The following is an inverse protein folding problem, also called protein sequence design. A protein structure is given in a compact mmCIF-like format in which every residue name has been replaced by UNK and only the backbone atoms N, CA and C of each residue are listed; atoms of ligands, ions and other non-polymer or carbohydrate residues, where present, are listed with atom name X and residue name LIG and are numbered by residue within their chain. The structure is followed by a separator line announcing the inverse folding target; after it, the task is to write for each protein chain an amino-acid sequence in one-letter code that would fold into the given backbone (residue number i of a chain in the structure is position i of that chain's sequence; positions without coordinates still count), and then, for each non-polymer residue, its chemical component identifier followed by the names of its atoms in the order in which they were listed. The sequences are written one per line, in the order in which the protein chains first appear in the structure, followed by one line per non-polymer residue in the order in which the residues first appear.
data_IF_981765358432
#
_entry.id   IF_981765358432
#
_cell.length_a   1.000
_cell.length_b   1.000
_cell.length_c   1.000
_cell.angle_alpha   90.00
_cell.angle_beta   90.00
_cell.angle_gamma   90.00
#
_symmetry.space_group_name_H-M   'P 1'
#
loop_
_entity.id
_entity.type
_entity.pdbx_description
1 polymer ?
#
# COMPACT_ATOMS: atom_id res chain seq x y z
N UNK A 1 10.21 -18.40 64.31
CA UNK A 1 11.15 -16.81 64.56
C UNK A 1 12.37 -17.48 63.91
N UNK A 2 12.40 -18.30 62.49
CA UNK A 2 13.39 -17.71 61.89
C UNK A 2 13.19 -17.81 60.31
N UNK A 3 11.88 -17.47 60.05
CA UNK A 3 11.16 -16.96 58.99
C UNK A 3 10.65 -15.58 58.75
N UNK A 4 11.01 -15.09 59.47
CA UNK A 4 10.64 -13.30 59.47
C UNK A 4 12.30 -12.48 59.25
N UNK A 5 13.04 -13.42 59.34
CA UNK A 5 14.68 -12.39 58.99
C UNK A 5 14.64 -12.40 57.17
N UNK A 6 14.56 -13.71 56.95
CA UNK A 6 14.75 -13.90 55.14
C UNK A 6 13.35 -12.81 54.37
N UNK A 7 12.53 -12.87 54.77
CA UNK A 7 11.36 -11.99 54.36
C UNK A 7 12.08 -10.60 54.36
N UNK A 8 12.40 -9.58 55.26
CA UNK A 8 13.23 -8.52 56.09
C UNK A 8 14.54 -7.91 54.84
N UNK A 9 15.22 -9.02 54.35
CA UNK A 9 16.54 -8.87 53.92
C UNK A 9 16.58 -8.83 52.31
N UNK A 10 14.91 -9.81 51.31
CA UNK A 10 14.56 -9.57 50.50
C UNK A 10 13.96 -8.14 49.94
N UNK A 11 13.08 -7.67 50.82
CA UNK A 11 12.43 -5.97 50.86
C UNK A 11 13.36 -5.10 50.88
N UNK A 12 14.76 -5.30 51.32
CA UNK A 12 15.96 -4.29 51.40
C UNK A 12 16.86 -4.45 50.18
N UNK A 13 17.26 -5.65 49.54
CA UNK A 13 17.72 -6.02 48.23
C UNK A 13 16.66 -4.99 47.16
N UNK A 14 15.35 -5.24 47.25
CA UNK A 14 14.67 -4.67 46.48
C UNK A 14 14.62 -3.05 46.33
N UNK A 15 15.11 -2.09 47.34
CA UNK A 15 14.77 -1.07 47.35
C UNK A 15 16.30 -0.40 47.41
N UNK A 16 17.22 -0.88 46.99
CA UNK A 16 18.73 -0.08 47.43
C UNK A 16 19.38 -0.26 45.91
N UNK A 17 18.13 -1.15 44.80
CA UNK A 17 18.40 -0.68 43.60
C UNK A 17 18.28 0.34 42.47
N UNK A 18 18.25 1.54 43.19
CA UNK A 18 18.05 2.71 42.47
C UNK A 18 18.63 2.10 40.54
N UNK A 19 17.36 1.80 39.66
CA UNK A 19 17.44 1.18 38.11
C UNK A 19 18.85 2.09 37.46
N UNK A 20 19.78 2.00 37.62
CA UNK A 20 20.91 2.81 36.96
C UNK A 20 20.71 2.83 35.60
N UNK A 21 19.81 4.00 35.29
CA UNK A 21 19.36 4.18 33.57
C UNK A 21 20.47 3.47 32.38
N UNK A 22 19.95 2.64 32.18
CA UNK A 22 21.07 1.76 30.95
C UNK A 22 21.30 3.13 29.92
N UNK A 23 23.04 2.64 30.05
CA UNK A 23 23.45 3.08 28.82
C UNK A 23 23.03 2.63 26.95
N UNK A 24 23.50 3.20 26.26
CA UNK A 24 23.10 2.68 25.01
C UNK A 24 24.06 1.61 24.63
N UNK A 25 25.26 2.26 25.89
CA UNK A 25 26.47 0.54 25.51
C UNK A 25 26.06 -0.21 26.50
N UNK A 26 25.36 -0.14 27.37
CA UNK A 26 25.06 -1.51 28.16
C UNK A 26 24.07 -2.32 27.62
N UNK A 27 22.69 -1.45 26.63
CA UNK A 27 22.14 -2.26 25.88
C UNK A 27 22.84 -3.02 24.59
N UNK A 28 23.98 -2.22 24.04
CA UNK A 28 24.95 -2.99 23.00
C UNK A 28 25.35 -4.25 23.19
N UNK A 29 25.98 -3.82 24.58
CA UNK A 29 26.56 -5.12 25.79
C UNK A 29 25.97 -6.44 25.79
N UNK A 30 24.84 -5.84 26.07
CA UNK A 30 23.71 -7.02 26.24
C UNK A 30 23.15 -7.84 25.01
N UNK A 31 22.46 -6.81 24.14
CA UNK A 31 22.39 -7.90 22.44
C UNK A 31 23.36 -8.14 21.87
N UNK A 32 24.90 -7.84 22.25
CA UNK A 32 25.87 -8.68 21.73
C UNK A 32 26.13 -9.65 22.63
N UNK A 33 26.06 -10.35 23.95
CA UNK A 33 25.49 -11.42 24.48
C UNK A 33 24.58 -12.47 23.85
N UNK A 34 23.74 -11.72 23.61
CA UNK A 34 22.58 -12.60 23.02
C UNK A 34 22.24 -12.39 21.64
N UNK A 35 23.16 -12.21 20.40
CA UNK A 35 23.14 -12.06 19.31
C UNK A 35 22.97 -13.65 18.61
N UNK A 36 23.74 -14.64 19.01
CA UNK A 36 23.76 -15.75 18.84
C UNK A 36 22.16 -17.01 18.43
N UNK A 37 21.29 -16.46 19.83
CA UNK A 37 19.69 -16.85 19.96
C UNK A 37 19.04 -16.08 18.91
N UNK A 38 19.64 -14.36 18.80
CA UNK A 38 18.60 -13.52 17.86
C UNK A 38 19.06 -14.19 16.64
N UNK A 39 19.89 -13.85 16.19
CA UNK A 39 20.41 -14.92 14.77
C UNK A 39 19.77 -16.05 14.42
N UNK A 40 20.03 -16.97 15.58
CA UNK A 40 19.09 -18.40 15.10
C UNK A 40 17.99 -18.32 14.86
N UNK A 41 16.98 -17.72 15.78
CA UNK A 41 15.93 -17.34 15.35
C UNK A 41 15.32 -16.60 14.26
N UNK A 42 15.98 -15.41 13.84
CA UNK A 42 16.25 -14.99 12.48
C UNK A 42 16.20 -16.08 11.21
N UNK A 43 17.27 -16.59 11.54
CA UNK A 43 17.28 -17.84 10.31
C UNK A 43 16.37 -19.11 10.44
N UNK A 44 15.63 -19.04 11.32
CA UNK A 44 14.49 -20.35 11.22
C UNK A 44 13.28 -19.27 10.82
N UNK A 45 13.26 -18.08 10.35
CA UNK A 45 12.14 -17.27 9.73
C UNK A 45 12.47 -17.46 8.19
N UNK A 46 13.58 -17.98 7.78
CA UNK A 46 14.12 -18.10 6.62
C UNK A 46 14.27 -19.75 5.88
N UNK A 47 14.40 -20.38 7.26
CA UNK A 47 14.08 -22.04 7.08
C UNK A 47 13.09 -22.16 6.17
N UNK A 48 13.71 -22.94 5.08
CA UNK A 48 12.65 -24.08 4.31
C UNK A 48 12.06 -25.33 4.79
N UNK A 49 10.32 -25.16 5.39
CA UNK A 49 9.78 -25.79 5.70
C UNK A 49 8.95 -26.36 4.17
N UNK A 50 8.89 -27.76 3.41
CA UNK A 50 8.58 -28.30 2.16
C UNK A 50 7.34 -28.66 2.92
N UNK A 51 6.55 -28.67 3.89
CA UNK A 51 4.89 -28.79 4.17
C UNK A 51 4.13 -27.69 4.34
N UNK A 52 2.87 -27.46 3.85
CA UNK A 52 2.28 -26.35 4.16
C UNK A 52 2.13 -26.06 5.71
N UNK A 53 2.22 -24.75 6.16
CA UNK A 53 1.51 -24.48 7.75
C UNK A 53 0.25 -24.63 8.04
N UNK A 54 -0.36 -24.26 6.81
CA UNK A 54 -1.99 -24.14 7.33
C UNK A 54 -2.65 -25.48 7.07
N UNK A 55 -2.38 -26.50 5.73
CA UNK A 55 -2.95 -27.72 5.66
C UNK A 55 -2.42 -29.31 5.99
N UNK A 56 -0.92 -28.85 5.96
CA UNK A 56 -0.10 -29.52 6.69
C UNK A 56 0.47 -30.78 5.38
N UNK A 57 -0.07 -31.14 4.66
CA UNK A 57 -0.17 -31.88 4.02
C UNK A 57 0.06 -31.93 2.74
N UNK A 58 0.31 -30.51 1.89
CA UNK A 58 0.63 -30.30 0.64
C UNK A 58 2.35 -29.52 0.91
N UNK A 59 3.11 -29.71 -0.64
CA UNK A 59 4.19 -29.08 -0.66
C UNK A 59 4.32 -27.49 -0.43
N UNK A 60 4.89 -27.07 -0.20
CA UNK A 60 4.56 -25.82 0.59
C UNK A 60 5.90 -24.74 -0.79
N UNK A 61 5.62 -23.85 -1.16
CA UNK A 61 6.27 -22.98 -2.09
C UNK A 61 6.15 -21.57 -1.90
N UNK A 62 4.97 -20.98 -1.51
CA UNK A 62 4.80 -19.99 -0.88
C UNK A 62 4.99 -19.52 0.09
N UNK A 63 5.90 -18.46 0.35
CA UNK A 63 5.45 -17.35 2.10
C UNK A 63 5.08 -15.98 1.55
N UNK A 64 4.92 -15.01 2.58
CA UNK A 64 4.17 -13.87 2.68
C UNK A 64 5.24 -12.98 3.44
N UNK A 65 5.67 -12.19 2.99
CA UNK A 65 6.67 -11.11 3.34
C UNK A 65 6.25 -10.04 4.68
N UNK A 66 4.82 -10.11 4.64
CA UNK A 66 4.34 -9.11 5.67
C UNK A 66 2.95 -9.74 6.48
N UNK A 67 2.83 -10.96 6.27
CA UNK A 67 2.23 -11.81 7.30
C UNK A 67 3.45 -12.04 8.48
N UNK A 68 3.13 -11.79 10.27
CA UNK A 68 3.98 -11.79 10.88
C UNK A 68 4.67 -13.10 11.36
N UNK A 69 4.12 -14.72 10.68
CA UNK A 69 4.31 -15.47 11.27
C UNK A 69 6.10 -16.02 9.92
N UNK A 70 5.66 -14.99 9.00
CA UNK A 70 6.65 -15.47 7.98
C UNK A 70 6.12 -17.12 7.36
N UNK A 71 5.55 -18.15 7.70
CA UNK A 71 5.60 -19.04 7.28
C UNK A 71 5.45 -19.76 5.62
N UNK A 72 5.77 -21.08 5.32
CA UNK A 72 5.39 -21.19 4.30
C UNK A 72 3.92 -21.89 3.79
N UNK A 73 3.47 -21.72 2.42
CA UNK A 73 2.14 -22.27 2.20
C UNK A 73 2.20 -22.62 0.89
N UNK A 74 1.02 -23.42 0.44
CA UNK A 74 0.65 -24.38 -0.64
C UNK A 74 -0.01 -22.92 -1.61
N UNK A 75 -0.27 -23.18 -2.89
CA UNK A 75 -0.62 -21.73 -3.42
C UNK A 75 -2.12 -21.84 -2.59
N UNK A 76 -3.54 -22.78 -2.49
CA UNK A 76 -4.53 -22.61 -2.39
C UNK A 76 -4.26 -21.87 -0.92
N UNK A 77 -4.05 -22.28 -0.08
CA UNK A 77 -3.97 -21.89 1.53
C UNK A 77 -3.01 -20.37 1.41
N UNK A 78 -1.99 -20.25 0.89
CA UNK A 78 -1.68 -18.92 0.15
C UNK A 78 -2.71 -17.79 0.04
N UNK A 79 -3.63 -18.51 -1.41
CA UNK A 79 -4.51 -17.52 -1.79
C UNK A 79 -5.80 -17.56 -0.84
N UNK A 80 -6.13 -18.71 0.17
CA UNK A 80 -7.19 -18.22 1.07
C UNK A 80 -7.07 -17.43 2.50
N UNK A 81 -5.89 -17.69 2.47
CA UNK A 81 -5.07 -16.64 3.79
C UNK A 81 -4.84 -15.10 3.32
N UNK A 82 -5.23 -14.45 1.81
CA UNK A 82 -5.05 -13.11 1.57
C UNK A 82 -5.98 -13.17 0.38
N UNK A 83 -7.25 -13.52 0.33
CA UNK A 83 -8.13 -12.84 -0.14
C UNK A 83 -8.64 -11.66 0.55
N UNK A 84 -8.38 -11.32 1.95
CA UNK A 84 -8.75 -9.89 2.44
C UNK A 84 -7.60 -9.27 2.77
N UNK A 85 -6.02 -9.57 2.25
CA UNK A 85 -4.61 -8.65 2.09
C UNK A 85 -4.38 -8.82 0.79
N UNK A 86 -5.08 -8.38 -0.33
CA UNK A 86 -4.52 -8.42 -1.34
C UNK A 86 -3.30 -7.69 -2.01
N UNK A 87 -2.84 -6.61 -1.08
CA UNK A 87 -1.53 -6.25 -1.26
C UNK A 87 -0.28 -6.62 -0.66
N UNK A 88 -0.80 -7.57 0.10
CA UNK A 88 0.70 -8.61 0.72
C UNK A 88 1.52 -8.96 -0.24
N UNK A 89 2.97 -8.86 -0.23
CA UNK A 89 3.96 -9.10 -0.61
C UNK A 89 4.47 -10.63 -0.40
N UNK A 90 4.34 -11.78 -1.32
CA UNK A 90 4.52 -12.38 -1.42
C UNK A 90 6.05 -13.07 -2.05
N UNK A 91 6.62 -14.31 -2.05
CA UNK A 91 7.88 -15.17 -2.62
C UNK A 91 7.53 -16.46 -2.70
N UNK A 92 8.02 -16.65 -3.98
CA UNK A 92 8.14 -18.69 -4.33
C UNK A 92 9.03 -19.00 -4.60
N UNK A 93 9.70 -20.07 -3.91
CA UNK A 93 10.61 -20.89 -3.82
C UNK A 93 10.30 -21.40 -5.15
N UNK A 94 11.78 -21.17 -6.11
CA UNK A 94 12.17 -21.69 -7.32
C UNK A 94 12.98 -23.27 -7.33
N UNK A 95 13.19 -23.63 -5.92
CA UNK A 95 13.79 -25.07 -5.43
C UNK A 95 15.49 -24.76 -4.99
N UNK A 96 16.03 -23.34 -5.72
CA UNK A 96 17.06 -22.79 -5.37
C UNK A 96 17.27 -21.12 -4.20
N UNK A 97 16.35 -20.28 -4.77
CA UNK A 97 16.17 -19.33 -4.01
C UNK A 97 14.57 -18.64 -3.94
N UNK A 98 14.71 -17.28 -3.32
CA UNK A 98 13.23 -16.90 -3.16
C UNK A 98 13.47 -15.81 -4.30
N UNK A 99 12.30 -15.98 -5.47
CA UNK A 99 11.54 -15.22 -6.55
C UNK A 99 10.95 -14.20 -5.59
N UNK A 100 11.01 -12.80 -5.87
CA UNK A 100 9.09 -11.91 -5.61
C UNK A 100 8.29 -12.99 -6.65
N UNK A 101 7.13 -13.05 -6.51
CA UNK A 101 5.74 -13.08 -6.48
C UNK A 101 4.80 -12.57 -6.42
N UNK A 102 3.91 -12.23 -6.98
CA UNK A 102 2.41 -11.90 -7.01
C UNK A 102 1.33 -12.53 -6.80
N UNK A 103 0.43 -11.57 -6.08
CA UNK A 103 -0.80 -12.72 -5.32
C UNK A 103 -1.71 -12.83 -6.85
N UNK A 104 -1.54 -12.23 -7.83
CA UNK A 104 -2.22 -13.16 -8.56
C UNK A 104 -1.64 -14.30 -9.16
N UNK A 105 -0.93 -14.84 -9.18
CA UNK A 105 -0.12 -16.04 -9.44
C UNK A 105 -0.57 -17.19 -8.51
N UNK A 106 -0.65 -16.53 -7.53
CA UNK A 106 -1.75 -17.95 -6.21
C UNK A 106 -3.06 -17.92 -6.90
N UNK A 107 -3.88 -16.41 -7.52
CA UNK A 107 -5.23 -16.34 -7.59
C UNK A 107 -5.88 -15.70 -7.00
N UNK A 108 -5.87 -14.63 -6.25
CA UNK A 108 -6.02 -13.80 -5.51
C UNK A 108 -6.57 -12.66 -6.86
N UNK A 109 -7.62 -11.81 -6.21
CA UNK A 109 -8.21 -11.02 -7.20
C UNK A 109 -8.71 -9.74 -6.09
N UNK A 110 -8.97 -8.54 -6.95
CA UNK A 110 -9.90 -7.46 -5.95
C UNK A 110 -11.66 -7.35 -6.75
N UNK A 111 -12.10 -8.04 -5.92
CA UNK A 111 -13.63 -7.76 -6.37
C UNK A 111 -14.13 -6.84 -5.39
N UNK A 112 -15.16 -5.97 -6.28
CA UNK A 112 -15.95 -4.69 -5.69
C UNK A 112 -17.43 -5.83 -6.40
N UNK A 113 -17.77 -6.74 -5.00
CA UNK A 113 -19.47 -6.70 -4.93
C UNK A 113 -20.38 -5.38 -4.90
N UNK A 114 -21.34 -5.20 -5.43
CA UNK A 114 -22.52 -4.81 -5.19
C UNK A 114 -23.26 -5.56 -3.93
N UNK A 115 -22.99 -4.14 -2.55
CA UNK A 115 -23.72 -5.19 -1.44
C UNK A 115 -24.82 -5.76 -1.66
N UNK A 116 -25.18 -7.12 -2.13
CA UNK A 116 -26.64 -7.68 -2.02
C UNK A 116 -27.33 -7.29 -3.10
N UNK A 117 -27.15 -7.50 -4.12
CA UNK A 117 -28.15 -7.82 -4.90
C UNK A 117 -27.85 -9.13 -5.80
N UNK A 118 -28.66 -10.24 -5.20
CA UNK A 118 -28.58 -11.74 -5.48
C UNK A 118 -29.55 -11.41 -7.12
N UNK A 119 -27.62 -12.21 -7.84
CA UNK A 119 -28.44 -12.25 -9.26
C UNK A 119 -27.90 -13.70 -9.18
N UNK A 120 -28.78 -14.65 -9.52
CA UNK A 120 -29.17 -16.19 -9.75
C UNK A 120 -28.85 -16.33 -11.34
N UNK A 121 -28.11 -17.12 -11.73
CA UNK A 121 -28.53 -17.24 -13.17
C UNK A 121 -28.07 -16.54 -14.00
N UNK A 122 -27.30 -16.63 -14.91
CA UNK A 122 -27.01 -18.27 -16.10
C UNK A 122 -25.71 -17.97 -16.89
N UNK A 123 -24.60 -19.04 -16.92
CA UNK A 123 -23.81 -18.66 -18.28
C UNK A 123 -24.66 -18.12 -19.69
N UNK A 124 -23.70 -17.44 -20.13
CA UNK A 124 -24.16 -17.15 -21.47
C UNK A 124 -22.23 -16.39 -21.80
N UNK A 125 -21.98 -17.16 -22.23
CA UNK A 125 -20.67 -16.89 -23.36
C UNK A 125 -20.65 -16.29 -24.72
N UNK A 126 -20.51 -15.02 -24.73
CA UNK A 126 -20.34 -15.05 -26.38
C UNK A 126 -18.99 -14.13 -26.24
N UNK A 127 -18.26 -14.86 -27.14
CA UNK A 127 -16.64 -13.88 -27.54
C UNK A 127 -17.33 -12.86 -28.45
N UNK A 128 -15.97 -12.21 -28.81
CA UNK A 128 -16.20 -10.56 -29.88
C UNK A 128 -14.17 -10.60 -30.14
N UNK A 129 -13.91 -10.65 -30.90
CA UNK A 129 -12.20 -10.05 -31.02
C UNK A 129 -12.31 -8.80 -31.54
N UNK A 130 -11.06 -8.19 -31.09
CA UNK A 130 -10.36 -7.23 -32.08
C UNK A 130 -8.77 -7.02 -31.24
N UNK A 131 -8.37 -7.16 -31.83
CA UNK A 131 -6.77 -6.32 -32.10
C UNK A 131 -5.85 -5.60 -31.12
N UNK A 132 -4.69 -5.95 -31.38
CA UNK A 132 -3.52 -5.90 -30.65
C UNK A 132 -3.10 -4.38 -31.69
N UNK A 133 -2.67 -3.37 -31.54
CA UNK A 133 -1.57 -2.42 -31.33
C UNK A 133 -0.86 -1.95 -30.08
N UNK A 134 0.16 -2.44 -30.36
CA UNK A 134 1.23 -0.96 -29.80
C UNK A 134 2.20 -1.08 -28.63
N UNK A 135 3.43 -2.72 -28.35
CA UNK A 135 4.27 -2.33 -27.10
C UNK A 135 5.21 -1.48 -27.61
N UNK A 136 5.42 -0.22 -26.52
CA UNK A 136 6.19 0.11 -26.18
C UNK A 136 7.05 -1.00 -25.27
N UNK A 137 8.05 -0.54 -25.19
CA UNK A 137 8.87 -1.86 -24.77
C UNK A 137 9.73 -1.41 -23.33
N UNK A 138 9.25 -1.93 -22.86
CA UNK A 138 9.47 -2.03 -21.12
C UNK A 138 11.11 -2.27 -21.48
N UNK A 139 11.93 -2.08 -20.23
CA UNK A 139 13.63 -2.14 -20.22
C UNK A 139 13.26 -3.98 -19.63
N UNK A 140 14.07 -4.67 -20.01
CA UNK A 140 14.23 -5.75 -19.50
C UNK A 140 13.97 -5.85 -18.13
N UNK A 141 13.02 -6.48 -17.91
CA UNK A 141 12.85 -6.72 -15.90
C UNK A 141 14.32 -7.24 -15.31
N UNK A 142 14.61 -7.39 -14.31
CA UNK A 142 15.42 -8.14 -13.62
C UNK A 142 14.89 -9.92 -13.66
N UNK A 143 15.95 -10.77 -13.87
CA UNK A 143 15.40 -11.63 -14.52
C UNK A 143 14.32 -13.19 -13.91
N UNK A 144 13.00 -12.34 -13.30
CA UNK A 144 12.65 -13.62 -12.20
C UNK A 144 11.13 -12.77 -11.87
N UNK A 145 11.20 -11.37 -11.81
CA UNK A 145 10.08 -10.57 -11.17
C UNK A 145 8.96 -11.15 -12.26
N UNK A 146 7.32 -11.44 -11.81
CA UNK A 146 6.16 -11.96 -12.38
C UNK A 146 5.59 -10.77 -13.49
N UNK A 147 5.76 -11.24 -14.63
CA UNK A 147 5.07 -10.15 -15.44
C UNK A 147 3.41 -10.84 -15.46
N UNK A 148 2.52 -9.52 -15.19
CA UNK A 148 1.28 -9.69 -15.25
C UNK A 148 1.19 -9.53 -16.41
N UNK A 149 0.13 -10.65 -16.99
CA UNK A 149 -0.40 -11.01 -18.56
C UNK A 149 -1.63 -9.79 -18.24
N UNK A 150 -2.29 -9.31 -19.31
CA UNK A 150 -3.07 -8.21 -19.58
C UNK A 150 -4.57 -8.40 -19.21
N UNK A 151 -4.97 -9.71 -19.10
CA UNK A 151 -5.99 -10.43 -18.99
C UNK A 151 -5.86 -11.60 -18.09
N UNK A 152 -6.81 -12.06 -17.01
CA UNK A 152 -6.80 -13.56 -16.73
C UNK A 152 -7.63 -14.42 -17.42
N UNK A 153 -7.65 -16.28 -16.61
CA UNK A 153 -8.01 -16.45 -17.73
C UNK A 153 -10.29 -16.40 -17.88
N UNK A 154 -10.60 -15.36 -16.68
CA UNK A 154 -12.26 -14.72 -17.09
C UNK A 154 -12.40 -13.50 -17.92
N UNK A 155 -11.08 -13.20 -18.81
CA UNK A 155 -11.30 -11.88 -19.35
C UNK A 155 -11.49 -10.39 -18.80
N UNK A 156 -10.54 -10.75 -16.87
CA UNK A 156 -10.71 -9.50 -16.17
C UNK A 156 -9.52 -8.83 -16.62
N UNK A 157 -9.62 -7.27 -16.38
CA UNK A 157 -8.17 -6.31 -16.61
C UNK A 157 -7.84 -6.71 -15.59
N UNK A 158 -6.30 -6.42 -15.73
CA UNK A 158 -4.93 -6.27 -14.53
C UNK A 158 -5.27 -5.21 -14.05
N UNK A 159 -5.00 -4.54 -13.30
CA UNK A 159 -5.42 -2.89 -13.05
C UNK A 159 -3.71 -2.86 -12.04
N UNK A 160 -3.26 -1.86 -11.96
CA UNK A 160 -2.04 -1.54 -10.89
C UNK A 160 -2.26 -0.50 -9.68
N UNK A 161 -2.76 -1.31 -8.65
CA UNK A 161 -2.69 -0.75 -7.03
C UNK A 161 -1.74 -0.31 -6.68
N UNK A 162 -1.69 0.74 -6.10
CA UNK A 162 -0.43 1.38 -5.50
C UNK A 162 -0.43 1.39 -4.29
N UNK A 163 0.09 0.91 -2.95
CA UNK A 163 0.09 0.70 -1.71
C UNK A 163 0.84 0.94 -1.19
N UNK A 164 0.86 1.32 0.32
CA UNK A 164 2.41 1.69 1.27
C UNK A 164 3.52 0.81 1.30
N UNK A 165 3.75 -0.24 0.89
CA UNK A 165 4.27 -1.39 0.34
C UNK A 165 4.89 -1.75 -0.84
N UNK A 166 4.32 -1.04 -1.81
CA UNK A 166 4.73 -0.90 -3.23
C UNK A 166 3.70 -1.34 -4.69
N UNK A 167 3.81 -1.14 -5.68
CA UNK A 167 3.10 -1.52 -6.61
C UNK A 167 2.48 -3.10 -6.92
N UNK A 168 1.64 -3.37 -7.07
CA UNK A 168 0.56 -4.44 -7.05
C UNK A 168 -0.26 -4.80 -8.10
N UNK A 169 0.04 -5.26 -9.25
CA UNK A 169 -0.73 -5.97 -10.90
C UNK A 169 -1.80 -7.03 -10.10
N UNK A 170 -3.08 -6.66 -10.24
CA UNK A 170 -3.79 -7.70 -9.95
C UNK A 170 -5.54 -7.69 -10.54
N UNK A 171 -6.13 -9.25 -10.88
CA UNK A 171 -7.07 -8.28 -11.80
C UNK A 171 -7.90 -7.90 -10.77
N UNK A 172 -8.67 -6.86 -11.69
CA UNK A 172 -9.74 -6.08 -10.65
C UNK A 172 -11.41 -6.35 -11.44
N UNK A 173 -11.78 -7.21 -10.38
CA UNK A 173 -13.67 -7.91 -10.78
C UNK A 173 -14.58 -6.46 -10.48
N UNK A 174 -15.44 -5.96 -10.93
CA UNK A 174 -16.11 -4.95 -10.46
C UNK A 174 -17.44 -5.78 -11.65
N UNK A 175 -18.75 -5.74 -10.90
CA UNK A 175 -19.90 -5.71 -11.38
C UNK A 175 -20.50 -4.21 -12.49
N UNK A 176 -20.65 -4.54 -13.99
CA UNK A 176 -20.91 -3.82 -14.72
C UNK A 176 -22.48 -3.33 -14.81
N UNK A 177 -23.46 -3.78 -13.64
CA UNK A 177 -24.34 -3.22 -13.68
C UNK A 177 -25.20 -1.79 -12.82
N UNK A 178 -24.16 -1.37 -12.44
CA UNK A 178 -24.53 0.70 -11.96
C UNK A 178 -23.56 1.63 -12.94
N UNK A 179 -23.55 1.17 -13.76
CA UNK A 179 -22.81 2.32 -15.14
C UNK A 179 -21.40 2.94 -14.42
N UNK A 180 -21.08 4.10 -15.06
CA UNK A 180 -19.77 4.17 -14.35
C UNK A 180 -19.92 5.08 -13.23
N UNK A 181 -21.05 6.01 -12.80
CA UNK A 181 -20.66 6.36 -11.20
C UNK A 181 -21.01 5.62 -10.40
N UNK A 182 -21.72 4.36 -10.40
CA UNK A 182 -21.71 3.48 -9.43
C UNK A 182 -19.75 2.59 -9.58
N UNK A 183 -19.84 2.16 -10.35
CA UNK A 183 -18.38 2.06 -10.76
C UNK A 183 -17.52 2.46 -9.92
N UNK A 184 -17.19 3.87 -10.22
CA UNK A 184 -16.47 4.83 -8.98
C UNK A 184 -16.60 5.03 -7.85
N UNK A 185 -17.80 4.87 -7.61
CA UNK A 185 -18.51 4.82 -5.92
C UNK A 185 -18.13 3.76 -5.40
N UNK A 186 -18.48 2.22 -6.15
CA UNK A 186 -17.68 1.15 -5.29
C UNK A 186 -16.36 1.07 -5.11
N UNK A 187 -15.47 1.42 -5.78
CA UNK A 187 -13.89 1.68 -5.75
C UNK A 187 -13.62 2.59 -4.53
N UNK A 188 -14.51 3.70 -4.52
CA UNK A 188 -13.99 4.42 -3.33
C UNK A 188 -14.34 3.72 -2.00
N UNK A 189 -15.98 3.17 -1.99
CA UNK A 189 -16.20 2.22 -0.27
C UNK A 189 -15.24 1.17 -0.40
N UNK A 190 -14.34 0.15 -1.27
CA UNK A 190 -13.28 0.07 -0.84
C UNK A 190 -12.13 0.51 -0.68
N UNK A 191 -11.95 2.07 -0.45
CA UNK A 191 -11.25 2.27 -0.02
C UNK A 191 -9.71 2.33 -0.79
N UNK A 192 -10.62 2.20 -2.38
CA UNK A 192 -9.42 2.84 -3.46
C UNK A 192 -9.65 4.05 -4.15
N UNK A 193 -8.61 4.84 -4.42
CA UNK A 193 -8.99 6.08 -5.64
C UNK A 193 -8.52 6.01 -6.75
N UNK A 194 -9.16 5.72 -8.00
CA UNK A 194 -8.76 5.72 -9.75
C UNK A 194 -7.88 6.87 -9.71
N UNK A 195 -7.15 6.38 -10.78
CA UNK A 195 -6.07 7.80 -11.04
C UNK A 195 -6.58 8.32 -12.24
N UNK A 196 -7.80 7.29 -13.00
CA UNK A 196 -8.88 8.07 -13.86
C UNK A 196 -10.34 7.66 -13.69
N UNK A 197 -11.05 8.98 -13.90
CA UNK A 197 -12.60 8.05 -13.81
C UNK A 197 -13.01 7.71 -15.06
N UNK A 198 -12.55 6.98 -16.04
CA UNK A 198 -13.51 6.80 -17.04
C UNK A 198 -12.78 5.40 -17.58
N UNK A 199 -11.25 5.23 -17.32
CA UNK A 199 -10.82 3.56 -17.72
C UNK A 199 -9.94 3.26 -16.13
N UNK A 200 -10.00 2.64 -15.56
CA UNK A 200 -9.23 2.43 -14.03
C UNK A 200 -8.02 1.17 -14.80
N UNK A 201 -7.24 1.67 -15.24
CA UNK A 201 -5.75 1.45 -15.46
C UNK A 201 -4.79 1.33 -13.86
N UNK A 202 -4.97 2.51 -13.16
CA UNK A 202 -4.26 2.50 -11.97
C UNK A 202 -5.31 3.00 -10.79
N UNK A 203 -4.80 2.44 -9.45
CA UNK A 203 -5.79 2.49 -8.24
C UNK A 203 -4.74 3.21 -7.31
N UNK A 204 -5.03 3.68 -6.53
CA UNK A 204 -4.01 4.28 -4.94
C UNK A 204 -5.62 3.86 -4.38
N UNK A 205 -4.56 2.85 -3.44
CA UNK A 205 -5.45 2.81 -1.82
C UNK A 205 -5.17 4.15 -0.52
N UNK A 206 -6.37 4.34 -0.31
CA UNK A 206 -6.39 5.43 0.73
C UNK A 206 -4.89 5.40 1.74
N UNK A 207 -4.67 4.25 2.35
CA UNK A 207 -3.35 3.95 3.21
C UNK A 207 -1.91 4.84 2.30
N UNK A 208 -2.11 4.28 1.13
CA UNK A 208 -1.22 5.42 0.39
C UNK A 208 -1.23 6.95 0.76
N UNK A 209 -2.00 7.11 0.46
CA UNK A 209 -2.26 8.34 0.34
C UNK A 209 -1.96 9.23 1.61
N UNK A 210 -2.73 8.59 3.15
CA UNK A 210 -2.45 8.94 4.63
C UNK A 210 -1.20 9.05 4.63
N UNK A 211 -0.37 7.79 4.18
CA UNK A 211 0.81 7.57 4.40
C UNK A 211 1.73 8.90 3.59
N UNK A 212 1.30 8.83 2.32
CA UNK A 212 2.11 10.29 1.74
C UNK A 212 2.06 11.11 2.46
N UNK A 213 0.69 11.69 2.82
CA UNK A 213 0.17 13.00 3.44
C UNK A 213 0.99 13.29 4.59
N UNK A 214 0.70 12.36 5.41
CA UNK A 214 1.41 12.33 6.61
C UNK A 214 3.55 12.76 6.61
N UNK A 215 4.30 11.49 5.63
CA UNK A 215 5.10 11.61 5.09
C UNK A 215 5.43 13.39 4.55
N UNK A 216 4.88 13.65 3.80
CA UNK A 216 4.50 15.26 3.53
C UNK A 216 4.72 16.59 4.55
N UNK A 217 3.37 15.94 5.42
CA UNK A 217 3.49 16.93 6.62
C UNK A 217 5.02 16.95 7.97
N UNK A 218 4.98 15.63 7.84
CA UNK A 218 5.65 15.54 8.85
C UNK A 218 7.62 15.32 9.05
N UNK A 219 7.90 14.81 7.66
CA UNK A 219 8.95 14.42 7.46
C UNK A 219 9.17 16.03 6.17
N UNK A 220 8.42 16.35 5.63
CA UNK A 220 9.00 17.12 4.80
C UNK A 220 9.63 16.95 2.83
N UNK A 221 9.03 15.25 3.55
CA UNK A 221 9.46 14.32 2.04
C UNK A 221 8.52 14.82 0.91
N UNK A 222 9.35 15.29 0.22
CA UNK A 222 8.63 15.68 -1.64
C UNK A 222 8.14 14.31 -1.84
N UNK A 223 6.96 14.72 -2.88
CA UNK A 223 6.64 13.33 -3.40
C UNK A 223 7.18 12.93 -4.59
N UNK A 224 8.62 13.21 -5.02
CA UNK A 224 9.28 12.48 -5.89
C UNK A 224 10.03 11.59 -4.99
N UNK A 225 10.77 12.32 -3.63
CA UNK A 225 11.24 11.38 -2.44
C UNK A 225 10.45 10.58 -2.12
N UNK A 226 8.69 10.66 -2.03
CA UNK A 226 8.35 9.30 -1.08
C UNK A 226 7.80 8.16 -2.42
N UNK A 227 8.00 8.74 -3.74
CA UNK A 227 7.62 8.19 -5.11
C UNK A 227 9.01 6.83 -5.12
N UNK A 228 9.89 7.54 -4.96
CA UNK A 228 11.25 6.71 -5.09
C UNK A 228 11.46 6.00 -3.80
N UNK A 229 11.31 6.20 -2.63
CA UNK A 229 11.10 4.80 -1.32
C UNK A 229 9.85 3.94 -2.14
N UNK A 230 8.96 4.35 -2.73
CA UNK A 230 8.07 3.52 -2.94
C UNK A 230 8.46 2.27 -4.31
N UNK A 231 9.00 2.71 -4.88
CA UNK A 231 9.79 2.10 -6.07
C UNK A 231 11.10 1.02 -5.58
N UNK A 232 11.80 1.53 -4.45
CA UNK A 232 12.50 1.05 -3.40
C UNK A 232 12.07 -0.11 -2.83
N UNK A 233 10.57 -0.18 -2.19
CA UNK A 233 10.01 -0.47 -1.61
C UNK A 233 9.50 -1.68 -2.48
N UNK A 234 8.93 -1.59 -4.08
CA UNK A 234 8.39 -2.57 -5.25
C UNK A 234 9.77 -3.42 -5.26
N UNK A 235 10.72 -2.60 -5.76
CA UNK A 235 11.61 -3.34 -6.06
C UNK A 235 13.50 -2.79 -5.79
N UNK A 236 13.46 -3.56 -4.55
CA UNK A 236 14.93 -3.00 -4.03
C UNK A 236 15.98 -3.05 -4.44
N UNK A 237 16.49 -3.93 -5.82
CA UNK A 237 17.09 -4.23 -6.22
C UNK A 237 17.37 -3.67 -7.69
N UNK A 238 16.56 -3.47 -8.36
CA UNK A 238 16.51 -2.42 -9.55
C UNK A 238 14.70 -1.23 -9.55
N UNK A 239 15.14 -0.62 -8.67
CA UNK A 239 13.64 0.57 -8.70
C UNK A 239 13.42 1.00 -9.64
N UNK A 240 14.84 1.09 -10.80
CA UNK A 240 14.51 2.13 -11.98
C UNK A 240 13.03 1.39 -13.11
N UNK A 241 13.21 0.12 -12.77
CA UNK A 241 12.13 -0.97 -13.50
C UNK A 241 10.28 -0.93 -13.12
N UNK A 242 10.23 0.00 -11.93
CA UNK A 242 9.19 0.25 -11.29
C UNK A 242 8.50 0.74 -12.02
N UNK A 243 7.10 0.99 -12.85
CA UNK A 243 6.53 1.77 -13.72
C UNK A 243 6.78 3.31 -13.40
N UNK A 244 6.44 4.33 -13.31
CA UNK A 244 6.34 4.94 -13.11
C UNK A 244 5.19 6.12 -13.20
N UNK A 245 4.40 6.39 -11.39
CA UNK A 245 3.42 7.05 -11.36
C UNK A 245 3.52 7.97 -10.63
N UNK A 246 4.83 8.69 -10.55
CA UNK A 246 4.96 9.86 -9.77
C UNK A 246 3.69 11.11 -10.13
N UNK A 247 3.56 11.25 -11.25
CA UNK A 247 2.68 12.62 -12.08
C UNK A 247 1.31 12.17 -11.29
N UNK A 248 0.76 11.19 -11.37
CA UNK A 248 -0.76 10.68 -10.58
C UNK A 248 -0.51 10.47 -9.17
N UNK A 249 0.00 10.37 -8.80
CA UNK A 249 0.33 10.55 -6.97
C UNK A 249 0.70 11.96 -6.61
N UNK A 250 1.23 12.72 -7.35
CA UNK A 250 1.43 13.86 -6.98
C UNK A 250 0.12 15.16 -6.88
N UNK A 251 -0.49 14.74 -8.21
CA UNK A 251 -2.21 14.91 -8.05
C UNK A 251 -3.18 14.62 -6.67
N UNK A 252 -2.87 13.30 -6.01
CA UNK A 252 -3.33 13.25 -5.03
C UNK A 252 -2.94 14.14 -3.71
N UNK A 253 -1.77 14.39 -3.88
CA UNK A 253 -0.79 15.25 -2.69
C UNK A 253 -1.49 16.78 -3.21
N UNK A 254 -1.73 17.44 -4.31
CA UNK A 254 -2.06 18.27 -4.21
C UNK A 254 -3.81 19.12 -4.03
N UNK A 255 -4.27 17.42 -3.79
CA UNK A 255 -5.68 17.75 -3.18
C UNK A 255 -5.67 17.83 -1.27
N UNK A 256 -5.88 19.45 -1.21
CA UNK A 256 -5.70 19.03 0.06
C UNK A 256 -7.79 18.72 0.91
N UNK A 257 -7.72 17.47 0.88
CA UNK A 257 -9.09 16.39 1.09
C UNK A 257 -9.10 16.66 2.69
N UNK A 258 -10.00 17.46 3.10
CA UNK A 258 -9.91 17.09 4.50
C UNK A 258 -11.50 16.81 4.52
N UNK A 259 -11.54 15.74 5.81
CA UNK A 259 -13.27 15.23 6.44
C UNK A 259 -14.18 16.30 5.88
N UNK A 260 -14.94 15.81 5.88
CA UNK A 260 -16.38 16.87 6.16
C UNK A 260 -17.05 16.95 7.06
N UNK A 261 -16.91 17.95 7.57
CA UNK A 261 -17.90 18.65 8.74
C UNK A 261 -19.60 17.81 8.35
N UNK A 262 -19.60 16.70 7.95
CA UNK A 262 -21.26 16.06 8.29
C UNK A 262 -22.51 16.84 8.04
N UNK A 263 -22.19 17.59 6.25
CA UNK A 263 -23.03 18.51 5.49
C UNK A 263 -23.04 17.89 4.28
N UNK A 264 -24.84 17.58 4.25
CA UNK A 264 -25.03 16.82 3.04
C UNK A 264 -24.47 17.29 2.04
N UNK A 265 -23.38 16.98 0.67
CA UNK A 265 -23.29 17.52 -0.02
C UNK A 265 -24.37 17.85 -1.19
N UNK A 266 -25.07 18.69 -1.11
CA UNK A 266 -26.10 18.76 -2.15
C UNK A 266 -25.99 20.10 -2.89
N UNK A 267 -24.74 20.17 -3.24
CA UNK A 267 -24.38 21.65 -4.21
C UNK A 267 -23.04 21.71 -3.59
N UNK A 268 -22.23 20.85 -4.69
CA UNK A 268 -20.89 21.44 -5.03
C UNK A 268 -20.64 22.30 -6.17
N UNK A 269 -20.51 23.63 -6.07
CA UNK A 269 -19.94 24.39 -6.71
C UNK A 269 -18.75 24.19 -7.54
N UNK A 270 -18.41 24.19 -8.22
CA UNK A 270 -16.83 24.17 -8.86
C UNK A 270 -15.73 25.20 -7.87
N UNK A 271 -14.56 24.63 -7.33
CA UNK A 271 -14.19 25.58 -6.87
C UNK A 271 -14.45 25.77 -5.47
N UNK A 272 -14.93 25.02 -4.62
CA UNK A 272 -15.62 25.56 -2.94
C UNK A 272 -14.96 23.87 -2.63
N UNK A 273 -13.96 23.28 -2.96
CA UNK A 273 -13.83 22.08 -2.21
C UNK A 273 -12.44 22.29 -1.35
N UNK A 274 -12.04 23.48 -1.33
CA UNK A 274 -10.93 23.63 -0.88
C UNK A 274 -11.12 24.91 0.59
N UNK A 275 -10.41 24.15 1.89
CA UNK A 275 -10.96 25.17 3.08
C UNK A 275 -10.05 26.67 2.62
N UNK A 276 -10.73 27.59 3.29
CA UNK A 276 -10.05 28.98 3.22
C UNK A 276 -8.71 28.79 3.94
N UNK A 277 -7.61 29.19 3.01
CA UNK A 277 -6.27 28.95 3.58
C UNK A 277 -5.76 30.64 3.78
N UNK A 278 -5.64 30.92 4.90
CA UNK A 278 -5.19 32.48 4.88
C UNK A 278 -3.81 32.56 4.48
N UNK A 279 -3.11 31.92 3.68
CA UNK A 279 -1.60 31.59 3.18
C UNK A 279 -1.92 32.04 1.95
N UNK A 280 -2.64 31.17 1.13
CA UNK A 280 -3.19 31.29 -0.20
C UNK A 280 -3.45 33.07 -0.42
N UNK A 281 -3.24 33.14 -1.71
CA UNK A 281 -3.41 34.36 -2.47
C UNK A 281 -4.95 34.95 -2.59
N UNK A 282 -5.53 35.67 -1.93
CA UNK A 282 -6.90 36.07 -1.96
C UNK A 282 -7.02 37.60 -1.94
N UNK A 283 -7.85 38.22 -3.25
CA UNK A 283 -7.91 39.41 -3.45
C UNK A 283 -9.19 39.79 -2.41
N UNK A 284 -8.88 41.22 -1.91
CA UNK A 284 -9.74 41.57 -1.03
C UNK A 284 -9.27 41.20 0.71
N UNK A 285 -8.74 40.32 0.99
CA UNK A 285 -8.16 39.49 2.46
C UNK A 285 -7.16 39.57 2.19
N UNK A 286 -5.82 39.04 1.82
CA UNK A 286 -4.20 39.09 1.77
C UNK A 286 -3.63 39.43 0.88
N UNK A 287 -4.22 39.99 -0.23
CA UNK A 287 -3.93 40.64 -1.73
C UNK A 287 -4.06 42.51 -1.44
N UNK A 288 -2.91 42.72 -1.38
CA UNK A 288 -2.98 44.69 -1.56
C UNK A 288 -4.10 44.71 -2.92
N UNK A 289 -5.00 46.11 -2.73
CA UNK A 289 -5.83 46.45 -4.04
C UNK A 289 -5.33 46.61 -5.03
N UNK A 290 -4.04 47.13 -5.55
CA UNK A 290 -3.14 46.80 -6.65
C UNK A 290 -2.91 45.54 -7.36
N UNK A 291 -2.79 44.82 -6.91
CA UNK A 291 -2.09 43.34 -7.07
C UNK A 291 -2.21 42.91 -8.14
N UNK A 292 -3.01 43.80 -9.20
CA UNK A 292 -2.92 43.80 -10.68
C UNK A 292 -1.80 44.05 -11.52
N UNK A 293 -1.65 45.08 -10.98
CA UNK A 293 -0.65 46.13 -11.54
C UNK A 293 0.79 45.82 -11.20
N UNK A 294 1.18 44.60 -10.21
CA UNK A 294 2.21 44.24 -9.52
C UNK A 294 2.74 43.26 -10.62
N UNK A 295 4.29 43.91 -10.52
CA UNK A 295 5.30 43.53 -11.79
C UNK A 295 5.27 41.61 -11.16
N UNK A 296 5.21 41.39 -10.46
CA UNK A 296 5.59 40.01 -9.96
C UNK A 296 3.95 39.29 -10.15
N UNK A 297 2.79 39.67 -10.12
CA UNK A 297 1.56 39.01 -10.42
C UNK A 297 1.36 37.72 -11.21
N UNK A 298 2.69 37.27 -11.64
CA UNK A 298 2.45 35.65 -12.19
C UNK A 298 2.76 35.19 -10.86
N UNK A 299 3.27 35.07 -9.65
CA UNK A 299 2.92 34.82 -8.34
C UNK A 299 1.53 34.16 -7.93
N UNK A 300 1.20 35.13 -7.71
CA UNK A 300 -0.31 35.36 -7.48
C UNK A 300 -1.36 34.62 -8.27
N UNK A 301 -1.40 34.69 -9.59
CA UNK A 301 -2.20 34.07 -10.49
C UNK A 301 -2.11 32.49 -10.20
N UNK A 302 -1.17 31.95 -9.67
CA UNK A 302 -1.42 29.94 -10.07
C UNK A 302 -2.33 29.60 -8.89
N UNK A 303 -2.71 30.33 -8.10
CA UNK A 303 -3.51 30.08 -6.52
C UNK A 303 -4.55 30.73 -6.42
N UNK A 304 -5.01 31.45 -7.71
CA UNK A 304 -6.80 32.16 -7.85
C UNK A 304 -7.57 31.23 -8.66
N UNK A 305 -7.36 30.66 -9.53
CA UNK A 305 -8.22 29.81 -10.43
C UNK A 305 -8.34 27.89 -10.59
N UNK A 306 -7.83 27.94 -9.03
CA UNK A 306 -7.83 26.19 -8.94
C UNK A 306 -8.95 25.79 -7.56
#
# INVERSE_FOLDING_TARGET
MVLDQEYMEDEQIAVSAASKMKSQRDYLEEFVARAGIVMNALMEHEALISTCYACEHRRASWRCKECHQRTMFCRECMRNAHLEMPFHRIQKWTGQYFRPGSLWEVGVCVIIDHARHAHGGEEDLDGADEKDEGKAGLPEAPIDHPIAPSMDPDQNPYVLFVHTNGLHSLPYIQCGCGGLQERIAGAVRMRLMPASFTIFKTMFTFDILEDFRLANLECKTSAYQYYQLLRRKTEPLAPQVVVERYAELRRFGQNKTRESDGNTISEVRTAKLALFCPCCPQPGVNLPDNWKEDENKCVMWLVSES
#
